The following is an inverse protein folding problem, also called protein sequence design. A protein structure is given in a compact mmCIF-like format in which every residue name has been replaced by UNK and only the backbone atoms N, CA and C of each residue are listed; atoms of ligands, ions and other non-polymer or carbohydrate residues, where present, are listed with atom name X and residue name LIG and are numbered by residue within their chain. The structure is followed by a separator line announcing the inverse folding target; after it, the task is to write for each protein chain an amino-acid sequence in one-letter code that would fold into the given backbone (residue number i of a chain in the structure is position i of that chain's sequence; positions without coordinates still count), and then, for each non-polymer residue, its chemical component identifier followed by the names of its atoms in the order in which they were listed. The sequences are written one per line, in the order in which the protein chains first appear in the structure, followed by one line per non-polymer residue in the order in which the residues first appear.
data_IF_329119291850
#
_entry.id   IF_329119291850
#
_cell.length_a   1.000
_cell.length_b   1.000
_cell.length_c   1.000
_cell.angle_alpha   90.00
_cell.angle_beta   90.00
_cell.angle_gamma   90.00
#
_symmetry.space_group_name_H-M   'P 1'
#
loop_
_entity.id
_entity.type
_entity.pdbx_description
1 polymer ?
#
# COMPACT_ATOMS: atom_id res chain seq x y z
N UNK A 1 -14.75 7.20 1.97
CA UNK A 1 -14.49 6.13 0.72
C UNK A 1 -13.14 5.44 0.79
N UNK A 2 -13.15 4.09 1.23
CA UNK A 2 -12.39 3.17 0.92
C UNK A 2 -12.12 2.76 -0.39
N UNK A 3 -11.04 3.42 -1.08
CA UNK A 3 -10.82 2.62 -2.69
C UNK A 3 -10.05 1.77 -2.30
N UNK A 4 -10.15 0.25 -2.47
CA UNK A 4 -9.44 -0.29 -3.15
C UNK A 4 -8.91 -0.44 -4.74
N UNK A 5 -7.52 -1.02 -4.56
CA UNK A 5 -6.60 -0.59 -5.93
C UNK A 5 -5.74 -1.83 -5.76
N UNK A 6 -6.26 -2.40 -6.98
CA UNK A 6 -5.25 -3.66 -7.53
C UNK A 6 -3.71 -3.58 -7.87
N UNK A 7 -2.70 -3.19 -7.18
CA UNK A 7 -1.32 -2.51 -7.41
C UNK A 7 -0.96 -3.52 -8.30
N UNK A 8 0.27 -3.94 -9.38
CA UNK A 8 1.07 -5.10 -9.59
C UNK A 8 2.58 -4.74 -9.19
N UNK A 9 3.04 -5.21 -7.86
CA UNK A 9 4.12 -5.33 -7.38
C UNK A 9 4.98 -6.70 -7.62
N UNK A 10 6.08 -6.08 -8.66
CA UNK A 10 7.28 -7.22 -8.83
C UNK A 10 7.03 -9.01 -9.34
N UNK A 11 5.94 -8.86 -10.16
CA UNK A 11 5.24 -10.38 -9.87
C UNK A 11 4.32 -10.92 -8.77
N UNK A 12 4.37 -10.27 -8.43
CA UNK A 12 3.52 -10.71 -7.38
C UNK A 12 1.96 -9.97 -6.89
N UNK A 13 0.55 -10.29 -7.22
CA UNK A 13 -0.63 -9.83 -7.55
C UNK A 13 -0.98 -9.69 -5.77
N UNK A 14 -0.38 -8.54 -5.24
CA UNK A 14 -1.29 -8.41 -3.88
C UNK A 14 -2.45 -7.08 -3.80
N UNK A 15 -3.63 -7.70 -3.53
CA UNK A 15 -4.66 -6.67 -3.17
C UNK A 15 -4.19 -5.50 -2.27
N UNK A 16 -4.19 -4.34 -2.61
CA UNK A 16 -4.01 -3.00 -1.34
C UNK A 16 -5.50 -2.83 -1.43
N UNK A 17 -5.53 -2.15 -0.05
CA UNK A 17 -6.36 -1.28 -0.31
C UNK A 17 -5.48 0.58 1.09
N UNK A 18 -6.05 1.30 0.32
CA UNK A 18 -5.79 2.85 0.53
C UNK A 18 -6.94 3.89 0.73
N UNK A 19 -7.07 4.22 2.38
CA UNK A 19 -7.88 5.22 2.34
C UNK A 19 -7.16 6.60 3.84
N UNK A 20 -7.81 7.60 3.40
CA UNK A 20 -7.73 8.85 4.26
C UNK A 20 -7.77 8.58 6.10
N UNK A 21 -6.46 8.24 6.48
CA UNK A 21 -6.74 8.32 7.76
C UNK A 21 -6.51 9.65 8.50
N UNK A 22 -7.49 10.49 8.88
CA UNK A 22 -7.02 12.13 9.43
C UNK A 22 -6.36 13.18 8.61
N UNK A 23 -5.08 13.04 8.76
CA UNK A 23 -4.41 14.26 7.39
C UNK A 23 -3.46 13.11 6.67
N UNK A 24 -2.94 12.09 7.14
CA UNK A 24 -2.35 11.02 6.06
C UNK A 24 -3.25 10.09 5.60
N UNK A 25 -2.30 9.52 4.60
CA UNK A 25 -3.26 8.09 3.99
C UNK A 25 -2.33 6.81 4.24
N UNK A 26 -3.63 5.57 4.65
CA UNK A 26 -3.03 4.69 4.83
C UNK A 26 -2.99 3.71 3.55
N UNK A 27 -1.94 2.80 3.42
CA UNK A 27 -1.81 2.04 2.44
C UNK A 27 -1.67 0.51 2.85
N UNK A 28 -2.11 -0.14 3.14
CA UNK A 28 -2.53 -1.43 3.92
C UNK A 28 -2.16 -2.61 2.40
N UNK A 29 -1.47 -3.59 2.50
CA UNK A 29 -1.49 -5.14 1.89
C UNK A 29 -2.52 -5.69 2.57
N UNK A 30 -3.62 -6.54 1.19
CA UNK A 30 -4.46 -7.48 2.38
C UNK A 30 -4.25 -8.88 2.05
N UNK A 31 -3.11 -8.65 1.34
CA UNK A 31 -2.34 -10.35 1.48
C UNK A 31 -1.43 -10.90 2.41
N UNK A 32 -0.77 -9.36 2.88
CA UNK A 32 -0.23 -9.50 3.85
C UNK A 32 -0.13 -8.30 5.21
N UNK A 33 0.34 -8.76 6.33
CA UNK A 33 -0.11 -8.22 7.43
C UNK A 33 1.12 -6.43 7.41
N UNK A 34 0.81 -6.11 5.96
CA UNK A 34 1.99 -4.87 5.92
C UNK A 34 1.48 -3.85 5.47
N UNK A 35 1.33 -2.58 5.81
CA UNK A 35 0.81 -1.15 5.95
C UNK A 35 1.90 -0.21 5.81
N UNK A 36 1.10 1.09 4.96
CA UNK A 36 2.49 1.66 4.73
C UNK A 36 1.14 3.21 5.24
N UNK A 37 2.06 4.36 5.54
CA UNK A 37 1.68 5.75 5.21
C UNK A 37 2.12 7.09 4.47
N UNK A 38 1.84 7.88 4.32
CA UNK A 38 2.07 8.71 3.51
C UNK A 38 1.03 10.33 3.65
N UNK A 39 1.99 11.62 3.65
CA UNK A 39 0.83 12.82 3.47
C UNK A 39 0.39 12.56 2.31
N UNK A 40 0.17 11.87 1.23
CA UNK A 40 0.05 11.55 -0.03
C UNK A 40 -0.86 10.17 -0.61
N UNK A 41 -1.79 9.90 -1.39
CA UNK A 41 -2.26 8.30 -1.76
C UNK A 41 -0.77 7.95 -2.51
N UNK A 42 -0.20 8.72 -3.19
CA UNK A 42 0.94 8.45 -4.13
C UNK A 42 2.66 8.21 -2.90
N UNK A 43 2.76 8.81 -2.15
CA UNK A 43 3.82 8.52 -1.06
C UNK A 43 3.16 7.25 -0.26
N UNK A 44 2.10 7.12 0.14
CA UNK A 44 1.68 5.78 0.83
C UNK A 44 1.93 4.12 -0.26
N UNK A 45 1.64 4.31 -1.10
CA UNK A 45 1.36 3.32 -2.16
C UNK A 45 3.44 3.17 -2.30
N UNK A 46 3.92 4.28 -2.50
CA UNK A 46 5.58 4.16 -2.91
C UNK A 46 6.03 3.45 -1.89
N UNK A 47 5.61 3.80 -0.60
CA UNK A 47 6.22 3.79 0.94
C UNK A 47 6.06 1.82 1.02
N UNK A 48 4.77 1.67 0.58
CA UNK A 48 4.33 0.49 0.32
C UNK A 48 4.86 -0.47 -0.23
N UNK A 49 4.84 -0.09 -1.11
CA UNK A 49 5.72 -0.86 -2.76
C UNK A 49 6.91 -1.50 -2.56
N UNK A 50 8.11 0.09 -1.79
CA UNK A 50 9.21 -0.66 -1.51
C UNK A 50 9.53 -1.84 -0.49
N UNK A 51 8.67 -1.52 0.61
CA UNK A 51 8.26 -2.18 1.59
C UNK A 51 7.91 -4.05 1.57
N UNK A 52 7.06 -3.89 0.01
CA UNK A 52 6.77 -5.20 -0.12
C UNK A 52 8.40 -6.09 -1.01
N UNK A 53 8.81 -4.79 -1.61
CA UNK A 53 9.62 -5.69 -2.65
C UNK A 53 10.94 -5.91 -1.86
N UNK A 54 11.10 -5.68 -0.79
CA UNK A 54 11.71 -5.85 0.28
C UNK A 54 11.74 -7.55 0.90
N UNK A 55 10.07 -7.44 1.44
CA UNK A 55 9.73 -8.25 2.05
C UNK A 55 9.99 -9.79 1.08
N UNK A 56 9.47 -9.71 -0.01
CA UNK A 56 9.37 -10.90 -0.87
C UNK A 56 11.33 -10.77 -1.76
N UNK A 57 11.84 -10.45 -1.72
CA UNK A 57 13.21 -10.42 -1.68
C UNK A 57 14.16 -11.61 -1.48
#
# INVERSE_FOLDING_TARGET
MHKQIFTEIKNIKCSSVIWQEGQHFIAQCLNVDISSFGDSREEALMNLEEVLSLYFE
#
